data_IF_100707310076
#
_entry.id   IF_100707310076
#
_cell.length_a   1.000
_cell.length_b   1.000
_cell.length_c   1.000
_cell.angle_alpha   90.00
_cell.angle_beta   90.00
_cell.angle_gamma   90.00
#
_symmetry.space_group_name_H-M   'P 1'
#
loop_
_entity.id
_entity.type
_entity.pdbx_description
1 polymer ?
#
# COMPACT_ATOMS: atom_id res chain seq x y z
N UNK A 1 14.14 30.52 34.62
CA UNK A 1 12.89 30.13 33.56
C UNK A 1 13.69 29.07 33.41
N UNK A 2 13.11 27.44 33.30
CA UNK A 2 13.57 26.67 32.08
C UNK A 2 14.02 27.08 30.74
N UNK A 3 14.42 27.29 29.92
CA UNK A 3 15.03 27.30 28.49
C UNK A 3 13.80 26.50 27.70
N UNK A 4 12.78 26.87 27.13
CA UNK A 4 11.99 25.63 26.45
C UNK A 4 12.59 25.24 25.41
N UNK A 5 13.82 25.10 24.97
CA UNK A 5 14.43 24.95 23.17
C UNK A 5 14.97 23.51 23.52
N UNK A 6 13.91 23.04 22.53
CA UNK A 6 14.20 21.37 22.43
C UNK A 6 15.23 21.16 21.86
N UNK A 7 16.12 20.24 21.63
CA UNK A 7 17.05 19.85 20.79
C UNK A 7 16.88 19.77 19.24
N UNK A 8 17.37 19.99 18.36
CA UNK A 8 17.21 19.18 17.14
C UNK A 8 17.91 17.92 17.13
N UNK A 9 17.13 16.92 15.98
CA UNK A 9 17.90 15.76 15.96
C UNK A 9 18.91 15.43 14.98
N UNK A 10 19.70 14.51 15.36
CA UNK A 10 21.51 14.40 14.83
C UNK A 10 21.03 13.58 13.29
N UNK A 11 21.34 14.27 12.39
CA UNK A 11 20.72 13.39 11.23
C UNK A 11 21.71 11.55 10.68
N UNK A 12 22.76 11.90 11.77
CA UNK A 12 23.32 10.49 11.14
C UNK A 12 23.10 9.62 12.08
N UNK A 13 21.83 9.81 13.18
CA UNK A 13 21.53 8.72 13.53
C UNK A 13 20.29 8.04 13.47
N UNK A 14 19.85 8.70 12.16
CA UNK A 14 18.32 8.94 11.11
C UNK A 14 18.62 7.18 10.90
N UNK A 15 18.27 6.02 11.39
CA UNK A 15 18.37 4.29 11.21
C UNK A 15 17.09 4.76 10.09
N UNK A 16 17.15 4.65 9.02
CA UNK A 16 15.46 4.03 7.82
C UNK A 16 14.55 3.69 8.87
N UNK A 17 14.54 3.03 9.42
CA UNK A 17 13.28 1.89 10.02
C UNK A 17 12.21 3.31 11.24
N UNK A 18 10.95 2.06 10.34
CA UNK A 18 9.81 3.68 10.40
C UNK A 18 9.15 2.64 11.51
N UNK A 19 9.37 1.63 12.41
CA UNK A 19 8.59 0.43 13.16
C UNK A 19 9.62 -0.03 14.59
N UNK A 20 9.42 0.17 15.34
CA UNK A 20 10.28 -0.33 16.65
C UNK A 20 10.75 0.70 16.93
N UNK A 21 11.03 2.07 16.57
CA UNK A 21 11.69 2.88 17.18
C UNK A 21 11.56 3.63 18.03
N UNK A 22 12.37 4.04 19.05
CA UNK A 22 11.89 4.74 20.00
C UNK A 22 11.80 5.79 20.23
N UNK A 23 10.97 6.95 20.66
CA UNK A 23 10.64 8.16 20.20
C UNK A 23 12.02 8.94 21.15
N UNK A 24 12.82 9.70 20.07
CA UNK A 24 14.01 10.77 20.75
C UNK A 24 13.02 12.15 21.18
N UNK A 25 13.71 12.42 21.84
CA UNK A 25 13.45 13.77 22.69
C UNK A 25 13.74 14.96 21.57
N UNK A 26 13.68 15.40 20.34
CA UNK A 26 14.36 16.23 19.69
C UNK A 26 13.17 16.71 18.54
N UNK A 27 13.70 17.79 17.91
CA UNK A 27 12.89 18.39 16.71
C UNK A 27 13.92 17.99 15.32
N UNK A 28 12.41 17.33 14.30
CA UNK A 28 13.35 17.05 12.98
C UNK A 28 13.29 18.38 12.47
N UNK A 29 14.53 18.77 11.85
CA UNK A 29 14.46 19.51 10.88
C UNK A 29 13.84 18.89 9.70
N UNK A 30 13.40 20.37 9.08
CA UNK A 30 13.04 20.27 7.97
C UNK A 30 13.84 20.27 6.25
N UNK A 31 13.76 19.56 5.39
CA UNK A 31 14.18 19.53 4.68
C UNK A 31 14.32 21.08 3.71
N UNK A 32 15.37 21.28 3.23
CA UNK A 32 15.50 22.38 2.60
C UNK A 32 14.46 22.55 1.53
N UNK A 33 13.53 23.65 1.34
CA UNK A 33 12.49 23.75 -0.01
C UNK A 33 10.94 23.75 0.50
N UNK A 34 10.56 23.48 2.03
CA UNK A 34 9.20 23.67 2.92
C UNK A 34 8.99 25.12 2.61
N UNK A 35 9.82 26.19 1.62
CA UNK A 35 9.38 27.36 1.91
C UNK A 35 8.27 28.01 1.33
N UNK A 36 7.83 26.46 0.18
CA UNK A 36 6.41 26.88 -0.69
C UNK A 36 5.18 26.55 0.02
N UNK A 37 4.28 26.61 -0.79
CA UNK A 37 2.96 25.77 -0.01
C UNK A 37 3.03 24.74 -1.34
N UNK A 38 2.14 23.77 -1.28
CA UNK A 38 2.46 22.48 -2.39
C UNK A 38 0.86 22.84 -3.51
N UNK A 39 1.37 21.60 -4.33
CA UNK A 39 0.37 22.51 -5.58
C UNK A 39 -1.18 22.03 -4.86
N UNK A 40 -1.96 22.92 -5.58
CA UNK A 40 -3.22 23.09 -5.33
C UNK A 40 -3.92 21.28 -5.96
N UNK A 41 -4.67 20.93 -5.07
CA UNK A 41 -5.24 19.62 -5.37
C UNK A 41 -6.53 19.72 -6.55
N UNK A 42 -6.44 18.49 -7.31
CA UNK A 42 -5.53 17.36 -7.68
C UNK A 42 -3.90 17.61 -8.53
N UNK A 43 -3.63 18.93 -8.81
CA UNK A 43 -2.43 18.85 -9.18
C UNK A 43 -1.16 18.01 -8.85
N UNK A 44 -1.19 18.26 -7.21
CA UNK A 44 -0.01 17.56 -6.32
C UNK A 44 -0.26 15.84 -6.52
N UNK A 45 -1.28 15.47 -6.70
CA UNK A 45 -1.05 13.76 -7.31
C UNK A 45 0.59 13.35 -7.88
N UNK A 46 0.55 14.37 -9.05
CA UNK A 46 1.70 13.95 -10.04
C UNK A 46 3.13 15.15 -10.23
N UNK A 47 2.86 16.17 -9.32
CA UNK A 47 3.93 16.67 -8.92
C UNK A 47 4.85 16.64 -8.53
N UNK A 48 6.14 16.31 -8.28
CA UNK A 48 7.62 16.00 -7.50
C UNK A 48 7.18 16.36 -6.08
N UNK A 49 7.42 15.29 -5.11
CA UNK A 49 7.03 15.69 -4.17
C UNK A 49 8.30 16.50 -3.39
N UNK A 50 8.09 17.53 -2.27
CA UNK A 50 9.47 17.80 -1.41
C UNK A 50 10.03 16.65 -0.37
N UNK A 51 9.35 15.91 -0.13
CA UNK A 51 10.08 15.10 0.94
C UNK A 51 10.70 13.50 -0.17
N UNK A 52 10.57 13.88 -1.61
CA UNK A 52 11.29 12.49 -2.42
C UNK A 52 13.07 12.58 -2.16
N UNK A 53 13.24 11.62 -1.32
CA UNK A 53 14.61 11.61 -1.42
C UNK A 53 15.54 12.10 -2.15
N UNK A 54 16.56 13.43 -1.96
CA UNK A 54 16.97 14.09 -2.96
C UNK A 54 18.27 13.35 -3.37
N UNK A 55 18.60 12.44 -2.71
CA UNK A 55 19.86 11.19 -3.26
C UNK A 55 19.61 10.88 -4.92
N UNK A 56 19.42 11.33 -5.65
CA UNK A 56 20.07 10.81 -6.95
C UNK A 56 18.58 11.15 -7.90
N UNK A 57 19.04 11.51 -9.44
CA UNK A 57 17.97 11.74 -10.55
C UNK A 57 17.59 10.57 -10.56
N UNK A 58 17.63 9.29 -10.04
CA UNK A 58 16.77 8.46 -10.14
C UNK A 58 15.47 8.08 -9.32
N UNK A 59 15.58 8.73 -7.97
CA UNK A 59 14.30 9.12 -7.30
C UNK A 59 13.49 9.66 -8.20
N UNK A 60 13.68 10.87 -8.61
CA UNK A 60 12.93 11.73 -9.85
C UNK A 60 12.11 10.89 -10.57
N UNK A 61 12.96 10.38 -11.37
CA UNK A 61 12.81 9.42 -12.54
C UNK A 61 11.73 8.11 -12.09
N UNK A 62 12.34 7.74 -10.77
CA UNK A 62 11.41 6.03 -10.23
C UNK A 62 9.72 6.69 -10.03
N UNK A 63 9.55 7.96 -9.06
CA UNK A 63 8.16 8.88 -9.41
C UNK A 63 7.35 8.57 -10.33
N UNK A 64 8.09 9.35 -11.08
CA UNK A 64 7.53 9.22 -12.60
C UNK A 64 7.21 7.95 -13.45
N UNK A 65 8.12 7.15 -13.39
CA UNK A 65 7.91 5.93 -13.90
C UNK A 65 6.65 5.01 -12.98
N UNK A 66 6.69 5.46 -11.60
CA UNK A 66 5.61 4.54 -10.97
C UNK A 66 3.96 5.43 -10.95
N UNK A 67 3.90 6.29 -11.24
CA UNK A 67 2.96 6.99 -11.63
C UNK A 67 2.36 7.16 -12.70
N UNK A 68 2.90 6.96 -14.15
CA UNK A 68 3.11 6.87 -15.44
C UNK A 68 1.86 4.88 -15.51
N UNK A 69 3.52 4.27 -14.48
CA UNK A 69 2.76 3.15 -14.46
C UNK A 69 1.56 2.37 -13.95
N UNK A 70 1.42 3.29 -13.18
CA UNK A 70 -0.11 3.00 -12.51
C UNK A 70 -1.05 3.19 -13.25
N UNK A 71 -1.10 4.75 -13.61
CA UNK A 71 -1.93 5.23 -14.33
C UNK A 71 -2.41 4.41 -15.90
N UNK A 72 -1.47 3.66 -16.73
CA UNK A 72 -1.49 3.08 -17.33
C UNK A 72 -2.00 1.69 -17.27
N UNK A 73 -1.69 0.83 -16.19
CA UNK A 73 -2.09 -0.14 -15.78
C UNK A 73 -3.43 -0.22 -15.26
N UNK A 74 -3.95 0.87 -14.37
CA UNK A 74 -5.53 0.75 -14.03
C UNK A 74 -5.93 0.77 -15.26
N UNK A 75 -6.34 1.94 -16.39
CA UNK A 75 -6.49 2.31 -17.30
C UNK A 75 -6.64 0.69 -18.25
N UNK A 76 -5.57 0.16 -18.71
CA UNK A 76 -5.29 -0.49 -19.55
C UNK A 76 -5.87 -2.22 -18.92
N UNK A 77 -5.73 -2.34 -18.27
CA UNK A 77 -5.79 -3.36 -17.71
C UNK A 77 -7.12 -3.88 -16.15
N UNK A 78 -7.18 -2.62 -15.47
CA UNK A 78 -8.10 -3.16 -13.79
C UNK A 78 -9.47 -2.63 -14.58
N UNK A 79 -9.41 -1.43 -15.09
CA UNK A 79 -10.40 -0.69 -15.40
C UNK A 79 -11.27 -1.22 -16.97
N UNK A 80 -10.41 -1.68 -17.70
CA UNK A 80 -10.82 -2.60 -18.98
C UNK A 80 -11.70 -3.58 -18.76
N UNK A 81 -12.21 -4.22 -18.02
CA UNK A 81 -13.04 -5.09 -17.25
C UNK A 81 -11.88 -6.66 -17.26
N UNK A 82 -10.74 -6.60 -17.24
CA UNK A 82 -9.99 -7.44 -17.57
C UNK A 82 -9.95 -8.56 -16.30
N UNK A 83 -10.63 -8.11 -15.00
CA UNK A 83 -10.24 -8.88 -13.43
C UNK A 83 -11.85 -9.01 -13.05
N UNK A 84 -13.33 -8.93 -14.02
CA UNK A 84 -14.17 -8.92 -14.08
C UNK A 84 -14.61 -8.56 -12.55
N UNK A 85 -14.44 -7.66 -11.75
CA UNK A 85 -14.33 -6.25 -10.45
C UNK A 85 -15.42 -5.39 -11.04
N UNK A 86 -16.62 -6.00 -10.07
CA UNK A 86 -17.55 -4.69 -9.82
C UNK A 86 -17.02 -3.38 -9.29
N UNK A 87 -16.26 -2.62 -10.26
CA UNK A 87 -15.67 -1.84 -9.52
C UNK A 87 -16.61 -0.68 -9.08
N UNK A 88 -17.98 -0.55 -9.55
CA UNK A 88 -19.42 0.42 -9.17
C UNK A 88 -19.55 -0.02 -7.47
N UNK A 89 -19.28 -1.40 -6.74
CA UNK A 89 -19.87 -2.10 -5.78
C UNK A 89 -18.74 -1.89 -4.39
N UNK A 90 -17.33 -0.78 -4.84
CA UNK A 90 -15.97 -1.12 -4.25
C UNK A 90 -16.03 0.62 -3.64
N UNK A 91 -15.70 0.80 -2.74
CA UNK A 91 -15.61 1.94 -1.63
C UNK A 91 -14.55 2.23 -0.98
N UNK A 92 -13.96 0.90 0.00
CA UNK A 92 -13.25 1.33 0.51
C UNK A 92 -12.02 -0.04 0.26
N UNK A 93 -10.97 0.86 -0.39
CA UNK A 93 -9.75 -0.13 -1.30
C UNK A 93 -7.95 0.04 -0.10
N UNK A 94 -7.40 -0.81 0.26
CA UNK A 94 -6.10 -0.55 0.85
C UNK A 94 -5.53 -1.76 0.01
N UNK A 95 -4.13 -0.45 -0.34
CA UNK A 95 -3.25 -0.85 -0.75
C UNK A 95 -1.99 -1.18 -0.28
N UNK A 96 -1.82 -2.69 0.04
CA UNK A 96 -1.12 -3.30 0.71
C UNK A 96 0.39 -3.24 0.55
N UNK A 97 0.71 -2.76 -0.48
CA UNK A 97 2.23 -2.35 -0.89
C UNK A 97 2.20 -0.62 -1.68
N UNK A 98 2.59 0.37 -1.09
CA UNK A 98 1.58 1.13 -1.94
C UNK A 98 2.89 2.30 -2.78
N UNK A 99 4.43 2.02 -2.29
CA UNK A 99 5.19 2.66 -3.03
C UNK A 99 4.95 3.96 -3.05
N UNK A 100 5.32 4.58 -4.02
CA UNK A 100 4.70 5.96 -3.74
C UNK A 100 3.80 6.33 -3.85
N UNK A 101 2.29 5.59 -3.87
CA UNK A 101 1.02 5.72 -4.09
C UNK A 101 0.33 6.19 -5.34
N UNK A 102 1.24 5.54 -6.00
CA UNK A 102 0.71 5.65 -7.97
C UNK A 102 -0.70 4.94 -8.11
N UNK A 103 -0.64 3.84 -6.97
CA UNK A 103 -2.51 3.26 -7.69
C UNK A 103 -3.08 3.78 -7.28
N UNK A 104 -3.27 4.15 -6.18
CA UNK A 104 -4.20 5.19 -5.59
C UNK A 104 -4.31 6.54 -6.30
N UNK A 105 -3.28 7.10 -6.43
CA UNK A 105 -3.05 8.15 -7.52
C UNK A 105 -3.81 8.15 -9.03
N UNK A 106 -3.63 6.81 -9.37
CA UNK A 106 -4.73 6.83 -10.70
C UNK A 106 -6.11 6.27 -10.61
N UNK A 107 -6.36 5.73 -9.37
CA UNK A 107 -8.07 5.67 -8.94
C UNK A 107 -8.60 6.76 -8.63
N UNK A 108 -8.28 8.24 -8.50
CA UNK A 108 -8.52 9.86 -7.64
C UNK A 108 -10.08 9.76 -8.13
N UNK A 109 -10.27 9.42 -9.63
CA UNK A 109 -11.55 10.07 -10.09
C UNK A 109 -12.71 9.05 -10.15
N UNK A 110 -12.10 7.90 -9.48
CA UNK A 110 -13.30 6.75 -8.99
C UNK A 110 -14.53 7.66 -7.32
N UNK A 111 -14.99 7.01 -7.45
CA UNK A 111 -16.14 6.75 -6.32
C UNK A 111 -15.30 5.95 -4.70
N UNK A 112 -14.19 6.04 -4.79
CA UNK A 112 -13.86 5.51 -3.92
C UNK A 112 -12.69 5.67 -3.08
N UNK A 113 -12.05 5.58 -1.95
CA UNK A 113 -10.57 5.59 -1.30
C UNK A 113 -9.73 4.96 -1.15
N UNK A 114 -8.45 5.02 -0.82
CA UNK A 114 -7.24 4.13 -0.85
C UNK A 114 -6.87 4.08 0.48
N UNK A 115 -6.21 3.50 0.85
CA UNK A 115 -5.60 3.34 2.10
C UNK A 115 -4.33 2.91 1.70
N UNK A 116 -3.13 3.46 1.94
CA UNK A 116 -2.11 2.92 1.40
C UNK A 116 -1.06 2.98 2.23
N UNK A 117 -0.25 1.59 2.26
CA UNK A 117 0.05 0.80 3.16
C UNK A 117 1.52 0.99 3.20
N UNK A 118 2.51 1.21 3.49
CA UNK A 118 4.26 0.87 3.36
C UNK A 118 4.63 -0.19 3.90
N UNK A 119 5.15 -1.04 3.46
CA UNK A 119 5.29 -2.09 4.45
C UNK A 119 7.17 -1.98 5.20
N UNK A 120 6.83 -1.89 6.65
CA UNK A 120 8.32 -1.61 7.32
C UNK A 120 9.54 -1.90 6.42
N UNK A 121 9.56 -3.49 5.71
CA UNK A 121 10.45 -3.79 4.77
C UNK A 121 10.81 -3.15 3.93
N UNK A 122 10.10 -1.94 3.21
CA UNK A 122 10.25 -1.01 1.53
C UNK A 122 10.97 0.08 1.99
N UNK A 123 11.35 0.63 1.07
CA UNK A 123 11.68 2.46 1.06
C UNK A 123 10.89 3.21 1.91
N UNK A 124 11.40 3.85 3.00
CA UNK A 124 10.14 4.80 3.54
C UNK A 124 10.22 5.74 2.63
N UNK A 125 8.30 5.85 2.09
CA UNK A 125 7.77 6.81 0.98
C UNK A 125 7.08 7.07 1.54
N UNK A 126 6.47 7.21 3.07
CA UNK A 126 4.96 7.26 3.49
C UNK A 126 4.82 9.07 3.38
N UNK A 127 5.76 9.94 3.46
CA UNK A 127 6.24 11.35 3.50
C UNK A 127 5.99 11.68 2.18
N UNK A 128 5.94 11.24 0.62
CA UNK A 128 5.94 11.07 -0.33
C UNK A 128 4.30 10.63 -0.53
N UNK A 129 3.49 10.20 0.06
CA UNK A 129 2.31 9.61 -0.44
C UNK A 129 1.79 10.95 0.61
N UNK A 130 2.11 11.26 1.53
CA UNK A 130 1.33 12.74 2.66
C UNK A 130 1.35 13.36 1.63
N UNK A 131 2.56 14.02 1.05
CA UNK A 131 2.42 15.38 0.15
C UNK A 131 1.96 15.25 -0.83
N UNK A 132 1.44 13.76 -1.71
CA UNK A 132 0.98 14.09 -2.82
C UNK A 132 -0.93 14.51 -2.47
N UNK A 133 -1.20 14.32 -0.79
CA UNK A 133 -2.41 14.31 -0.12
C UNK A 133 -2.71 13.05 -0.42
N UNK A 134 -2.36 12.37 -0.51
CA UNK A 134 -3.08 10.71 -0.17
C UNK A 134 -2.97 10.48 1.58
N UNK A 135 -3.51 9.66 1.93
CA UNK A 135 -3.86 8.93 3.16
C UNK A 135 -2.87 7.81 3.22
N UNK A 136 -1.84 7.64 4.04
CA UNK A 136 -1.47 6.09 4.56
C UNK A 136 -0.34 5.80 5.80
N UNK A 137 -0.35 4.42 5.79
CA UNK A 137 0.23 4.21 7.29
C UNK A 137 1.63 3.28 7.24
N UNK A 138 2.65 3.04 7.94
CA UNK A 138 3.28 2.41 8.06
C UNK A 138 2.76 0.83 8.54
N UNK A 139 3.32 -0.26 7.91
CA UNK A 139 2.47 -1.50 8.55
C UNK A 139 3.57 -2.75 8.81
N UNK A 140 3.85 -3.51 9.38
CA UNK A 140 4.22 -4.60 9.66
C UNK A 140 3.36 -5.92 8.94
N UNK A 141 3.19 -6.54 7.91
CA UNK A 141 2.57 -7.34 7.69
C UNK A 141 2.48 -9.29 8.39
N UNK A 142 3.64 -8.49 9.01
CA UNK A 142 3.78 -10.23 9.67
C UNK A 142 2.88 -9.84 11.37
N UNK A 143 1.99 -8.73 11.07
CA UNK A 143 1.40 -8.47 12.38
C UNK A 143 -0.10 -8.65 12.01
N UNK A 144 -0.71 -8.24 12.96
CA UNK A 144 -2.64 -7.71 12.80
C UNK A 144 -2.28 -6.50 12.26
N UNK A 145 -2.79 -6.32 11.28
CA UNK A 145 -3.40 -4.86 11.17
C UNK A 145 -4.42 -4.21 12.02
N UNK A 146 -4.21 -2.69 12.20
CA UNK A 146 -4.94 -1.88 13.45
C UNK A 146 -6.48 -1.25 12.63
N UNK A 147 -7.23 -2.15 12.47
CA UNK A 147 -8.54 -2.00 11.33
C UNK A 147 -9.45 -3.20 12.55
N UNK A 148 -10.65 -2.27 12.48
CA UNK A 148 -12.12 -3.66 12.24
C UNK A 148 -11.87 -4.87 11.68
N UNK A 149 -12.80 -5.95 11.51
CA UNK A 149 -12.76 -6.80 10.75
C UNK A 149 -13.46 -6.63 9.53
N UNK A 150 -13.81 -6.62 8.26
CA UNK A 150 -14.16 -6.49 7.40
C UNK A 150 -14.40 -5.08 7.12
N UNK A 151 -13.17 -5.00 7.12
CA UNK A 151 -13.54 -3.20 6.58
C UNK A 151 -13.24 -2.67 5.59
N UNK A 152 -12.78 -3.34 4.34
CA UNK A 152 -12.29 -3.19 3.14
C UNK A 152 -12.94 -3.70 2.26
N UNK A 153 -13.60 -3.04 1.00
CA UNK A 153 -14.14 -4.32 0.25
C UNK A 153 -12.78 -4.63 -0.93
N UNK A 154 -11.92 -4.19 -1.26
CA UNK A 154 -10.61 -4.45 -2.06
C UNK A 154 -9.64 -4.39 -1.18
N UNK A 155 -8.63 -5.71 -1.67
CA UNK A 155 -6.96 -5.89 -0.87
C UNK A 155 -6.36 -5.65 -2.44
N UNK A 156 -5.57 -4.61 -2.71
CA UNK A 156 -4.25 -4.72 -3.71
C UNK A 156 -3.03 -5.48 -3.06
N UNK A 157 -2.42 -6.07 -3.72
CA UNK A 157 -1.00 -6.43 -3.23
C UNK A 157 -0.12 -6.51 -4.44
N UNK A 158 0.51 -5.33 -4.66
CA UNK A 158 1.71 -5.71 -5.96
C UNK A 158 2.79 -6.01 -5.40
N UNK A 159 3.81 -7.07 -5.66
CA UNK A 159 4.78 -7.18 -5.11
C UNK A 159 5.44 -7.91 -3.74
N UNK A 160 4.26 -7.62 -3.04
CA UNK A 160 4.14 -7.88 -1.23
C UNK A 160 4.53 -8.94 -1.19
N UNK A 161 4.46 -9.92 -1.42
CA UNK A 161 4.74 -11.12 -0.57
C UNK A 161 6.43 -11.57 -1.27
N UNK A 162 6.41 -11.56 -2.49
CA UNK A 162 8.31 -11.89 -2.60
C UNK A 162 9.29 -11.52 -1.27
N UNK A 163 9.01 -10.33 -0.73
CA UNK A 163 9.94 -9.49 0.25
C UNK A 163 9.07 -10.12 1.48
N UNK A 164 7.98 -10.55 1.50
CA UNK A 164 7.50 -10.71 2.87
C UNK A 164 7.61 -12.51 3.18
N UNK A 165 7.54 -13.28 2.83
CA UNK A 165 7.64 -14.67 2.62
C UNK A 165 10.17 -15.17 3.27
N UNK A 166 10.32 -13.96 3.43
CA UNK A 166 11.86 -14.11 4.41
C UNK A 166 11.44 -14.15 5.57
N UNK A 167 10.53 -13.01 6.16
CA UNK A 167 9.95 -12.37 7.25
C UNK A 167 8.97 -13.42 8.30
N UNK A 168 8.15 -13.45 7.45
CA UNK A 168 6.79 -14.64 8.41
C UNK A 168 6.01 -15.16 7.24
N UNK A 169 5.47 -16.29 8.11
CA UNK A 169 4.76 -17.26 7.15
C UNK A 169 3.22 -16.40 6.26
N UNK A 170 3.30 -16.84 4.83
CA UNK A 170 2.23 -16.21 4.14
C UNK A 170 0.75 -16.88 4.58
N UNK A 171 0.51 -17.95 5.54
CA UNK A 171 -0.66 -18.19 5.76
C UNK A 171 -1.32 -17.16 7.17
N UNK A 172 0.03 -16.23 7.94
CA UNK A 172 -0.45 -15.68 8.93
C UNK A 172 -1.39 -14.11 7.75
N UNK A 173 -0.87 -13.32 6.88
CA UNK A 173 -0.71 -12.64 6.13
C UNK A 173 -2.11 -12.70 5.02
N UNK A 174 -2.17 -14.46 4.91
CA UNK A 174 -3.36 -14.64 4.28
C UNK A 174 -4.48 -14.60 5.39
N UNK A 175 -4.59 -14.88 6.66
CA UNK A 175 -5.32 -14.81 7.65
C UNK A 175 -5.99 -13.60 8.35
N UNK A 176 -4.97 -12.75 8.16
CA UNK A 176 -5.36 -11.23 8.18
C UNK A 176 -5.70 -10.42 7.09
N UNK A 177 -5.66 -10.66 5.84
CA UNK A 177 -6.25 -10.66 4.33
C UNK A 177 -7.68 -10.95 4.85
N UNK A 178 -8.00 -12.38 5.51
CA UNK A 178 -9.61 -12.63 5.37
C UNK A 178 -9.90 -12.38 6.26
N UNK A 179 -9.61 -11.80 7.90
CA UNK A 179 -9.93 -10.56 8.72
C UNK A 179 -10.12 -9.39 8.56
N UNK A 180 -10.29 -8.64 7.34
CA UNK A 180 -10.09 -7.10 6.86
C UNK A 180 -10.78 -6.94 5.78
N UNK A 181 -10.86 -8.67 4.87
CA UNK A 181 -11.69 -8.23 3.62
C UNK A 181 -13.53 -8.53 3.99
N UNK A 182 -13.88 -7.63 3.63
CA UNK A 182 -15.43 -8.06 3.90
C UNK A 182 -16.00 -9.28 2.51
N UNK A 183 -17.11 -10.13 3.22
CA UNK A 183 -17.61 -11.15 2.24
C UNK A 183 -17.93 -10.65 1.08
N UNK A 184 -17.55 -11.06 -0.10
CA UNK A 184 -17.95 -10.77 -1.14
C UNK A 184 -17.07 -9.79 -1.94
N UNK A 185 -16.17 -9.46 -1.04
CA UNK A 185 -14.83 -8.14 -1.20
C UNK A 185 -13.77 -8.91 -2.48
N UNK A 186 -12.91 -8.27 -2.58
CA UNK A 186 -12.49 -8.50 -3.97
C UNK A 186 -10.68 -8.33 -3.70
N UNK A 187 -9.52 -9.41 -4.14
CA UNK A 187 -8.23 -9.51 -4.00
C UNK A 187 -7.65 -9.36 -5.12
N UNK A 188 -6.81 -8.51 -5.34
CA UNK A 188 -6.35 -8.34 -6.53
C UNK A 188 -4.52 -8.31 -5.77
N UNK A 189 -3.99 -9.38 -6.77
CA UNK A 189 -2.54 -9.52 -6.32
C UNK A 189 -1.48 -9.75 -7.76
N UNK A 190 -0.93 -9.11 -8.01
CA UNK A 190 0.40 -9.23 -8.72
C UNK A 190 1.46 -9.66 -8.30
N UNK A 191 1.98 -10.71 -8.52
CA UNK A 191 3.63 -10.93 -8.02
C UNK A 191 4.16 -12.03 -9.08
N UNK A 192 5.34 -12.35 -8.65
CA UNK A 192 5.95 -13.67 -9.53
C UNK A 192 5.05 -15.05 -9.43
N UNK A 193 5.23 -15.67 -10.50
CA UNK A 193 4.48 -16.54 -10.74
C UNK A 193 5.02 -18.02 -9.55
N UNK A 194 6.07 -18.17 -9.21
CA UNK A 194 6.48 -19.19 -7.86
C UNK A 194 5.55 -18.60 -7.05
N UNK A 195 5.83 -17.38 -6.39
CA UNK A 195 4.95 -17.15 -5.02
C UNK A 195 3.52 -16.78 -5.16
N UNK A 196 2.68 -16.81 -6.69
CA UNK A 196 0.99 -17.08 -6.82
C UNK A 196 0.73 -18.28 -6.60
N UNK A 197 2.34 -19.38 -7.05
CA UNK A 197 1.57 -20.39 -6.99
C UNK A 197 1.12 -21.37 -5.56
N UNK A 198 2.12 -20.55 -4.13
CA UNK A 198 2.17 -20.79 -3.46
C UNK A 198 1.06 -19.98 -2.58
N UNK A 199 0.66 -18.87 -2.76
CA UNK A 199 -0.80 -18.45 -2.36
C UNK A 199 -2.29 -18.91 -2.78
N UNK A 200 -1.86 -19.13 -4.15
CA UNK A 200 -3.18 -19.74 -4.55
C UNK A 200 -4.02 -20.31 -3.54
N UNK A 201 -3.20 -21.95 -3.34
CA UNK A 201 -3.67 -23.26 -3.17
C UNK A 201 -4.41 -22.73 -1.25
N UNK A 202 -3.73 -21.60 -1.06
CA UNK A 202 -4.18 -21.44 0.41
C UNK A 202 -5.68 -20.69 0.50
N UNK A 203 -5.70 -19.31 -0.57
CA UNK A 203 -6.63 -18.84 -0.72
C UNK A 203 -7.90 -19.68 -1.10
N UNK A 204 -8.07 -20.65 -1.97
CA UNK A 204 -8.61 -21.67 -1.87
C UNK A 204 -9.20 -22.61 -0.81
N UNK A 205 -8.18 -22.96 -0.19
CA UNK A 205 -8.88 -23.25 1.01
C UNK A 205 -9.51 -22.68 2.62
N UNK A 206 -9.30 -21.10 2.28
CA UNK A 206 -10.27 -20.51 2.92
C UNK A 206 -11.65 -19.73 1.81
N UNK A 207 -11.57 -21.06 1.14
CA UNK A 207 -13.50 -21.04 0.40
C UNK A 207 -13.62 -19.91 -0.37
N UNK A 208 -12.32 -18.84 -1.06
CA UNK A 208 -12.37 -17.76 -1.75
C UNK A 208 -12.33 -18.87 -3.44
N UNK A 209 -13.05 -17.72 -3.74
CA UNK A 209 -12.99 -17.90 -5.81
C UNK A 209 -11.76 -17.47 -6.04
N UNK A 210 -10.48 -18.21 -7.30
CA UNK A 210 -9.54 -17.40 -7.56
C UNK A 210 -9.34 -18.08 -8.88
N UNK A 211 -9.25 -16.67 -9.74
CA UNK A 211 -8.77 -16.30 -10.83
C UNK A 211 -7.51 -16.08 -11.62
N UNK A 212 -6.82 -16.93 -12.29
CA UNK A 212 -5.46 -16.85 -12.55
C UNK A 212 -5.44 -15.67 -14.01
N UNK A 213 -4.97 -14.61 -14.35
CA UNK A 213 -4.99 -13.24 -15.60
C UNK A 213 -3.77 -13.25 -16.01
N UNK A 214 -3.33 -13.38 -17.36
CA UNK A 214 -2.47 -12.81 -17.94
C UNK A 214 -1.04 -13.77 -17.02
N UNK A 215 -0.96 -14.90 -16.23
CA UNK A 215 0.35 -15.18 -15.61
C UNK A 215 1.11 -14.32 -14.48
N UNK A 216 0.55 -13.41 -14.18
CA UNK A 216 1.25 -12.55 -13.32
C UNK A 216 -0.19 -11.70 -12.35
N UNK A 217 -1.18 -11.81 -12.56
CA UNK A 217 -2.21 -11.49 -12.18
C UNK A 217 -2.96 -12.33 -11.46
N UNK A 218 -3.47 -12.31 -10.06
CA UNK A 218 -4.38 -13.20 -9.56
C UNK A 218 -5.57 -12.55 -8.72
N UNK A 219 -6.72 -12.47 -9.57
CA UNK A 219 -8.08 -12.02 -9.20
C UNK A 219 -8.48 -13.09 -7.92
N UNK A 220 -9.07 -12.58 -6.74
CA UNK A 220 -9.57 -13.40 -5.61
C UNK A 220 -10.64 -12.76 -5.39
N UNK A 221 -11.96 -13.41 -4.74
CA UNK A 221 -13.31 -13.11 -4.81
C UNK A 221 -13.54 -13.99 -3.42
N UNK A 222 -13.62 -13.36 -2.41
CA UNK A 222 -14.28 -13.66 -1.19
C UNK A 222 -15.43 -14.60 -1.06
N UNK A 223 -15.46 -15.46 -0.61
CA UNK A 223 -16.57 -16.09 -0.18
C UNK A 223 -17.23 -15.57 1.03
N UNK A 224 -18.40 -15.68 1.03
CA UNK A 224 -19.26 -16.03 2.29
C UNK A 224 -19.71 -17.35 2.91
N UNK A 225 -18.14 -18.13 3.61
CA UNK A 225 -18.43 -19.08 4.43
C UNK A 225 -19.10 -19.46 5.63
N UNK A 226 -19.39 -19.76 6.48
CA UNK A 226 -19.82 -19.78 7.74
C UNK A 226 -19.87 -21.96 7.79
N UNK A 227 -19.13 -22.06 8.54
CA UNK A 227 -19.39 -23.82 8.86
C UNK A 227 -21.10 -24.14 8.92
N UNK A 228 -21.75 -24.55 8.77
CA UNK A 228 -22.81 -25.23 9.01
C UNK A 228 -22.82 -25.86 10.76
N UNK A 229 -23.61 -25.46 11.23
CA UNK A 229 -23.77 -26.06 12.65
C UNK A 229 -24.32 -27.16 12.80
N UNK A 230 -23.42 -28.30 12.52
CA UNK A 230 -23.45 -29.44 13.06
C UNK A 230 -24.75 -29.82 13.85
#
# INVERSE_FOLDING_TARGET
RKVNDPPLCNHQSRSSASWYVPVEGCIVQLPDGFHKWPSPWPARLSDIPPSLPSSGPDAEESFRKDTVHWSSLISEVYMSGGFNVNWSSVRNVVDMNAGYGGFAAALIDEPLWVMNVVPVDQPDTLSVIMDRGLIGVYHDWCESFNTYPRSYDLLHASFLFRNLTSRCGVIEVAAEMDRILRPGGYLLIQDDSETLKRIAPLLKSLHWSVSVLRDQFVVCKKGFWRPSVS
#
